data_IF_786324500190
#
_entry.id   IF_786324500190
#
_cell.length_a   1.000
_cell.length_b   1.000
_cell.length_c   1.000
_cell.angle_alpha   90.00
_cell.angle_beta   90.00
_cell.angle_gamma   90.00
#
_symmetry.space_group_name_H-M   'P 1'
#
loop_
_entity.id
_entity.type
_entity.pdbx_description
1 polymer ?
#
# COMPACT_ATOMS: atom_id res chain seq x y z
N UNK A 1 -23.97 -21.26 34.99
CA UNK A 1 -22.87 -19.81 35.78
C UNK A 1 -22.46 -19.25 34.58
N UNK A 2 -22.65 -18.54 33.80
CA UNK A 2 -21.91 -17.28 32.85
C UNK A 2 -20.55 -16.74 33.73
N UNK A 3 -18.99 -17.11 33.96
CA UNK A 3 -18.74 -16.33 34.13
C UNK A 3 -18.92 -15.39 33.76
N UNK A 4 -18.87 -14.16 34.66
CA UNK A 4 -19.08 -12.90 34.07
C UNK A 4 -17.27 -12.14 33.15
N UNK A 5 -17.20 -12.33 32.03
CA UNK A 5 -16.45 -12.12 31.63
C UNK A 5 -15.43 -10.99 32.01
N UNK A 6 -13.80 -11.05 32.67
CA UNK A 6 -13.51 -10.17 33.48
C UNK A 6 -13.19 -8.90 32.23
N UNK A 7 -13.44 -8.18 32.35
CA UNK A 7 -12.72 -6.65 31.54
C UNK A 7 -12.02 -6.40 32.40
N UNK A 8 -10.82 -5.32 31.49
CA UNK A 8 -9.84 -4.22 32.19
C UNK A 8 -10.92 -2.86 30.86
N UNK A 9 -10.29 -2.07 31.60
CA UNK A 9 -10.78 -0.23 30.70
C UNK A 9 -9.73 -0.11 30.02
N UNK A 10 -9.89 0.18 29.21
CA UNK A 10 -8.61 0.84 28.28
C UNK A 10 -9.69 2.15 26.93
N UNK A 11 -8.73 3.26 27.24
CA UNK A 11 -9.01 4.07 26.12
C UNK A 11 -8.39 4.25 24.57
N UNK A 12 -9.27 4.60 23.95
CA UNK A 12 -8.60 5.09 22.93
C UNK A 12 -9.28 6.86 22.76
N UNK A 13 -8.90 7.57 21.72
CA UNK A 13 -9.30 9.04 21.14
C UNK A 13 -10.52 9.11 21.14
N UNK A 14 -11.90 7.98 21.25
CA UNK A 14 -13.01 8.02 20.88
C UNK A 14 -13.80 7.61 22.98
N UNK A 15 -12.61 7.54 23.45
CA UNK A 15 -13.19 7.11 25.26
C UNK A 15 -12.95 5.96 25.58
N UNK A 16 -13.65 5.48 26.47
CA UNK A 16 -13.33 4.64 27.67
C UNK A 16 -14.25 3.22 26.79
N UNK A 17 -13.56 1.86 26.66
CA UNK A 17 -14.07 0.44 25.97
C UNK A 17 -13.47 -0.68 27.00
N UNK A 18 -14.21 -1.33 27.27
CA UNK A 18 -14.67 -2.55 27.79
C UNK A 18 -13.50 -3.60 26.74
N UNK A 19 -12.33 -4.36 27.71
CA UNK A 19 -11.88 -4.91 26.85
C UNK A 19 -11.46 -6.11 27.44
N UNK A 20 -11.68 -7.46 27.07
CA UNK A 20 -11.45 -8.88 27.71
C UNK A 20 -10.10 -8.70 28.67
N UNK A 21 -10.06 -9.05 30.10
CA UNK A 21 -8.99 -9.15 30.53
C UNK A 21 -7.79 -9.98 30.12
N UNK A 22 -8.45 -11.17 29.43
CA UNK A 22 -7.31 -12.61 28.77
C UNK A 22 -7.16 -11.94 27.80
N UNK A 23 -7.12 -10.87 26.87
CA UNK A 23 -6.64 -10.49 25.49
C UNK A 23 -6.36 -9.62 25.64
N UNK A 24 -4.87 -9.28 25.10
CA UNK A 24 -3.77 -7.97 24.36
C UNK A 24 -3.94 -7.13 23.68
N UNK A 25 -4.92 -7.61 22.87
CA UNK A 25 -5.46 -6.29 21.78
C UNK A 25 -5.74 -5.46 23.20
N UNK A 26 -6.31 -3.70 22.15
CA UNK A 26 -6.43 -2.87 23.11
C UNK A 26 -8.02 -2.13 22.52
N UNK A 27 -8.47 -0.90 22.97
CA UNK A 27 -9.51 0.00 22.21
C UNK A 27 -9.47 -0.43 21.45
N UNK A 28 -8.76 0.30 20.56
CA UNK A 28 -8.95 0.36 18.25
C UNK A 28 -9.30 -0.85 18.04
N UNK A 29 -9.03 -2.07 18.61
CA UNK A 29 -9.03 -3.62 18.44
C UNK A 29 -10.38 -3.79 18.74
N UNK A 30 -10.81 -3.44 19.63
CA UNK A 30 -12.48 -3.56 20.07
C UNK A 30 -13.15 -2.54 19.33
N UNK A 31 -12.88 -1.58 19.21
CA UNK A 31 -13.66 -0.66 18.52
C UNK A 31 -13.81 -1.06 17.13
N UNK A 32 -12.84 -1.36 16.28
CA UNK A 32 -13.38 -2.44 14.70
C UNK A 32 -14.14 -3.19 14.87
N UNK A 33 -13.88 -4.35 15.67
CA UNK A 33 -14.25 -5.19 15.99
C UNK A 33 -16.02 -4.74 16.47
N UNK A 34 -16.51 -4.19 17.06
CA UNK A 34 -17.72 -3.32 16.58
C UNK A 34 -18.37 -2.70 15.50
N UNK A 35 -17.19 -2.27 15.09
CA UNK A 35 -17.62 -1.44 13.81
C UNK A 35 -17.63 -2.33 12.65
N UNK A 36 -17.22 -3.21 12.09
CA UNK A 36 -17.34 -3.82 11.11
C UNK A 36 -17.12 -5.80 11.55
N UNK A 37 -18.34 -5.96 11.76
CA UNK A 37 -19.64 -7.06 11.98
C UNK A 37 -19.47 -8.02 10.66
N UNK A 38 -18.68 -7.94 9.70
CA UNK A 38 -18.46 -8.70 8.14
C UNK A 38 -18.03 -9.63 7.95
N UNK A 39 -18.97 -10.96 7.98
CA UNK A 39 -18.27 -12.20 7.60
C UNK A 39 -17.68 -13.40 8.79
N UNK A 40 -17.59 -12.72 10.13
CA UNK A 40 -17.27 -13.60 11.39
C UNK A 40 -16.37 -14.38 10.86
N UNK A 41 -15.64 -15.10 11.65
CA UNK A 41 -14.37 -15.84 11.32
C UNK A 41 -13.53 -16.42 10.44
N UNK A 42 -14.38 -16.71 9.45
CA UNK A 42 -13.72 -17.29 8.22
C UNK A 42 -13.16 -16.01 7.47
N UNK A 43 -13.36 -14.69 7.67
CA UNK A 43 -12.76 -13.44 6.72
C UNK A 43 -12.35 -12.97 8.00
N UNK A 44 -11.59 -13.53 8.82
CA UNK A 44 -10.30 -13.14 9.60
C UNK A 44 -9.22 -12.64 8.71
N UNK A 45 -8.46 -11.59 9.28
CA UNK A 45 -7.05 -11.34 8.73
C UNK A 45 -6.26 -12.95 8.62
N UNK A 46 -5.67 -13.21 7.31
CA UNK A 46 -5.02 -14.23 7.41
C UNK A 46 -4.03 -14.26 8.49
N UNK A 47 -3.48 -15.51 8.83
CA UNK A 47 -2.47 -15.25 10.45
C UNK A 47 -1.54 -15.58 9.71
N UNK A 48 -1.29 -15.90 8.19
CA UNK A 48 0.10 -15.29 7.36
C UNK A 48 0.45 -13.85 7.39
N UNK A 49 -0.40 -13.42 7.04
CA UNK A 49 -0.09 -11.95 7.12
C UNK A 49 0.13 -11.12 8.75
N UNK A 50 -0.24 -11.93 9.65
CA UNK A 50 -0.51 -11.29 11.58
C UNK A 50 0.92 -11.90 11.55
N UNK A 51 1.57 -13.31 11.11
CA UNK A 51 2.92 -13.61 11.37
C UNK A 51 4.12 -12.55 10.84
N UNK A 52 3.92 -12.01 9.66
CA UNK A 52 4.37 -11.38 8.54
C UNK A 52 4.76 -10.30 9.34
N UNK A 53 3.75 -9.46 10.11
CA UNK A 53 3.90 -7.95 11.02
C UNK A 53 4.83 -8.91 11.95
N UNK A 54 4.73 -9.78 12.61
CA UNK A 54 5.43 -9.96 14.05
C UNK A 54 6.51 -9.70 13.46
N UNK A 55 7.13 -10.47 12.31
CA UNK A 55 8.60 -10.50 12.13
C UNK A 55 8.75 -8.59 11.79
N UNK A 56 8.22 -7.95 11.07
CA UNK A 56 8.50 -6.87 10.66
C UNK A 56 8.68 -5.86 11.90
N UNK A 57 8.10 -6.05 13.20
CA UNK A 57 7.86 -5.48 14.10
C UNK A 57 9.23 -5.71 14.97
N UNK A 58 9.34 -7.14 14.95
CA UNK A 58 10.96 -7.52 16.23
C UNK A 58 12.21 -6.57 14.99
N UNK A 59 11.83 -6.66 13.54
CA UNK A 59 13.36 -6.18 13.08
C UNK A 59 13.22 -4.52 13.48
N UNK A 60 12.08 -3.55 13.25
CA UNK A 60 11.81 -2.77 13.66
C UNK A 60 12.19 -2.07 15.39
N UNK A 61 12.06 -3.22 15.67
CA UNK A 61 12.69 -2.81 17.08
C UNK A 61 14.24 -3.45 17.59
N UNK A 62 14.42 -4.23 17.11
CA UNK A 62 16.25 -4.79 16.74
C UNK A 62 16.84 -3.29 16.39
N UNK A 63 16.90 -2.79 15.08
CA UNK A 63 17.32 -1.71 14.56
C UNK A 63 16.69 -0.48 15.29
N UNK A 64 15.60 -0.40 15.84
CA UNK A 64 15.32 1.12 16.95
C UNK A 64 16.41 1.31 18.08
N UNK A 65 16.81 -0.31 18.48
CA UNK A 65 17.81 -0.08 19.81
C UNK A 65 18.65 1.02 19.00
N UNK A 66 19.52 0.15 18.12
CA UNK A 66 20.77 1.12 17.74
C UNK A 66 20.38 2.76 17.62
N UNK A 67 19.08 3.18 17.40
CA UNK A 67 18.77 4.51 17.36
C UNK A 67 18.46 5.48 18.86
N UNK A 68 18.62 4.57 20.06
CA UNK A 68 18.87 4.73 21.42
C UNK A 68 16.94 4.55 22.04
N UNK A 69 16.30 3.65 21.69
CA UNK A 69 15.42 2.47 22.05
C UNK A 69 15.79 2.27 23.38
N UNK A 70 15.13 2.27 24.68
CA UNK A 70 16.23 1.46 25.63
C UNK A 70 16.02 0.11 25.61
N UNK A 71 17.44 -0.90 25.53
CA UNK A 71 17.19 -2.12 25.32
C UNK A 71 16.42 -2.84 26.20
N UNK A 72 16.00 -2.66 27.43
CA UNK A 72 15.15 -3.36 28.23
C UNK A 72 14.01 -3.44 27.24
N UNK A 73 13.38 -1.99 26.80
CA UNK A 73 11.98 -2.50 25.82
C UNK A 73 12.26 -3.05 24.64
N UNK A 74 13.34 -2.75 23.72
CA UNK A 74 13.50 -3.18 22.44
C UNK A 74 13.98 -5.06 22.92
N UNK A 75 14.21 -5.35 24.00
CA UNK A 75 14.15 -7.19 24.22
C UNK A 75 12.64 -7.54 24.52
N UNK A 76 11.96 -6.90 25.24
CA UNK A 76 10.56 -7.19 25.51
C UNK A 76 9.47 -6.88 24.25
N UNK A 77 10.01 -6.43 23.62
CA UNK A 77 9.51 -6.07 22.10
C UNK A 77 9.46 -6.76 21.06
N UNK A 78 10.84 -7.07 21.20
CA UNK A 78 11.28 -8.32 19.87
C UNK A 78 11.27 -9.79 20.60
N UNK A 79 10.87 -10.00 21.59
CA UNK A 79 10.27 -10.96 22.31
C UNK A 79 8.91 -11.23 22.11
N UNK A 80 7.89 -10.11 22.22
CA UNK A 80 6.57 -10.40 22.30
C UNK A 80 6.28 -10.85 20.27
N UNK A 81 6.59 -9.57 19.55
CA UNK A 81 6.98 -9.90 18.16
C UNK A 81 7.26 -10.90 17.51
N UNK A 82 8.25 -11.79 18.14
CA UNK A 82 8.84 -13.48 18.10
C UNK A 82 7.38 -14.12 18.46
N UNK A 83 6.61 -14.25 19.61
CA UNK A 83 5.30 -14.87 19.77
C UNK A 83 4.59 -14.54 18.80
N UNK A 84 4.20 -13.45 18.30
CA UNK A 84 3.64 -13.09 16.72
C UNK A 84 3.92 -14.22 15.80
N UNK A 85 5.03 -13.68 15.60
CA UNK A 85 5.53 -14.08 14.48
C UNK A 85 5.79 -16.06 14.42
N UNK A 86 5.70 -16.94 15.34
CA UNK A 86 5.53 -17.90 15.66
C UNK A 86 4.11 -18.70 15.81
N UNK A 87 3.17 -17.32 16.01
CA UNK A 87 1.29 -18.03 16.06
C UNK A 87 0.99 -18.05 17.13
N UNK A 88 2.00 -18.10 18.41
CA UNK A 88 1.73 -18.11 19.76
C UNK A 88 0.43 -17.12 20.36
N UNK A 89 0.06 -16.19 19.30
CA UNK A 89 -0.77 -14.75 20.29
C UNK A 89 -1.59 -14.82 19.07
N UNK A 90 -2.67 -16.01 18.14
CA UNK A 90 -3.35 -16.01 17.25
C UNK A 90 -4.52 -15.55 17.57
N UNK A 91 -5.24 -15.99 18.69
CA UNK A 91 -6.38 -15.49 19.33
C UNK A 91 -6.48 -14.09 19.85
N UNK A 92 -5.63 -13.24 19.50
CA UNK A 92 -5.58 -11.67 20.01
C UNK A 92 -5.67 -11.01 18.78
N UNK A 93 -5.59 -11.07 17.85
CA UNK A 93 -6.26 -10.57 16.36
C UNK A 93 -7.25 -11.12 15.69
N UNK A 94 -8.49 -10.11 15.94
CA UNK A 94 -10.39 -10.92 15.82
C UNK A 94 -10.75 -10.21 14.89
N UNK A 95 -9.46 -9.10 14.21
CA UNK A 95 -10.26 -8.25 13.22
C UNK A 95 -10.61 -9.04 11.76
N UNK A 96 -11.64 -8.68 11.04
CA UNK A 96 -11.92 -9.10 9.48
C UNK A 96 -11.31 -8.48 8.40
N UNK A 97 -10.74 -9.21 7.16
CA UNK A 97 -10.25 -8.72 6.23
C UNK A 97 -11.33 -7.30 5.47
N UNK A 98 -12.89 -7.31 5.70
CA UNK A 98 -13.70 -6.49 5.79
C UNK A 98 -13.36 -4.98 6.18
N UNK A 99 -12.49 -4.50 6.48
CA UNK A 99 -12.00 -3.22 8.18
C UNK A 99 -11.60 -2.17 6.96
N UNK A 100 -11.56 -1.11 7.66
CA UNK A 100 -10.86 0.20 7.25
C UNK A 100 -9.63 -0.34 5.70
N UNK A 101 -10.12 0.17 4.31
CA UNK A 101 -9.21 -0.68 3.38
C UNK A 101 -8.17 -0.06 3.43
N UNK A 102 -7.26 0.82 4.55
CA UNK A 102 -6.07 0.78 4.79
C UNK A 102 -5.35 0.02 5.23
N UNK A 103 -5.97 -0.99 5.88
CA UNK A 103 -5.86 -1.72 7.12
C UNK A 103 -5.13 -1.41 8.13
N UNK A 104 -5.32 -0.12 8.45
CA UNK A 104 -4.99 1.13 9.84
C UNK A 104 -5.08 0.06 10.76
N UNK A 105 -6.52 -0.59 10.66
CA UNK A 105 -6.79 -1.44 12.40
C UNK A 105 -6.05 -2.70 12.57
N UNK A 106 -5.45 -3.12 11.51
CA UNK A 106 -4.66 -4.63 11.46
C UNK A 106 -3.10 -4.24 12.13
N UNK A 107 -2.69 -3.07 11.62
CA UNK A 107 -1.65 -2.23 11.70
C UNK A 107 -1.89 -1.82 13.38
N UNK A 108 -2.61 -1.40 13.81
CA UNK A 108 -2.69 -0.95 15.24
C UNK A 108 -3.32 -1.95 15.94
N UNK A 109 -3.83 -2.94 15.20
CA UNK A 109 -3.66 -4.27 16.62
C UNK A 109 -2.67 -5.10 16.62
N UNK A 110 -2.18 -5.10 15.56
CA UNK A 110 -0.53 -5.65 15.87
C UNK A 110 0.69 -4.82 16.41
N UNK A 111 0.28 -3.57 16.58
CA UNK A 111 0.82 -2.45 17.34
C UNK A 111 0.14 -2.46 18.76
N UNK A 112 -0.71 -2.63 19.07
CA UNK A 112 -1.58 -2.94 20.42
C UNK A 112 -1.38 -4.29 20.76
N UNK A 113 -0.88 -5.17 20.34
CA UNK A 113 -0.77 -7.11 20.90
C UNK A 113 0.53 -6.39 21.34
N UNK A 114 1.68 -5.95 20.41
CA UNK A 114 2.92 -6.42 20.99
C UNK A 114 3.57 -5.02 21.74
N UNK A 115 3.07 -3.48 21.77
CA UNK A 115 2.88 -3.07 22.62
C UNK A 115 2.23 -3.74 23.99
N UNK A 116 1.18 -3.90 24.02
CA UNK A 116 0.66 -4.58 25.54
C UNK A 116 1.91 -5.85 26.17
N UNK A 117 1.98 -6.78 25.18
CA UNK A 117 2.82 -7.78 25.51
C UNK A 117 4.20 -7.66 25.98
N UNK A 118 4.69 -6.50 24.99
CA UNK A 118 6.37 -5.93 25.72
C UNK A 118 6.05 -5.41 27.37
N UNK A 119 4.89 -4.69 27.50
CA UNK A 119 4.63 -4.21 28.58
C UNK A 119 4.74 -5.23 29.91
N UNK A 120 3.89 -6.09 29.32
CA UNK A 120 3.82 -7.11 30.73
C UNK A 120 5.22 -8.20 30.45
N UNK A 121 6.00 -8.08 30.20
CA UNK A 121 7.38 -8.78 29.90
C UNK A 121 7.99 -7.83 30.83
N UNK A 122 7.66 -6.90 30.54
CA UNK A 122 8.33 -5.94 31.53
C UNK A 122 7.87 -6.00 33.04
N UNK A 123 6.83 -6.17 32.92
CA UNK A 123 6.33 -6.10 34.27
C UNK A 123 5.55 -5.24 34.64
N UNK A 124 4.64 -4.25 33.54
CA UNK A 124 4.43 -3.41 33.81
C UNK A 124 2.47 -3.91 33.51
N UNK A 125 1.59 -2.69 33.79
CA UNK A 125 -0.02 -3.07 33.76
C UNK A 125 -0.58 -2.69 32.27
N UNK A 126 -0.97 -3.70 31.25
CA UNK A 126 -1.38 -3.97 29.55
C UNK A 126 -2.70 -2.55 30.44
N UNK A 127 -2.20 -2.42 28.72
CA UNK A 127 -3.27 -0.97 28.73
C UNK A 127 -2.79 0.22 28.92
N UNK A 128 -1.60 0.16 29.81
CA UNK A 128 -1.15 1.74 30.64
C UNK A 128 -0.31 2.30 29.61
N UNK A 129 0.36 1.93 28.24
CA UNK A 129 0.82 2.39 27.32
C UNK A 129 2.69 3.05 27.48
N UNK A 130 2.48 2.15 28.66
CA UNK A 130 4.17 2.52 29.31
C UNK A 130 4.61 1.48 29.87
N UNK A 131 5.95 1.14 29.37
CA UNK A 131 6.88 2.09 28.74
C UNK A 131 6.88 2.17 26.99
N UNK A 132 5.77 0.82 26.41
CA UNK A 132 5.85 0.45 25.30
C UNK A 132 4.82 1.41 24.35
N UNK A 133 4.61 2.45 23.97
CA UNK A 133 3.44 3.15 22.89
C UNK A 133 4.00 2.33 21.59
N UNK A 134 2.44 2.32 21.15
CA UNK A 134 1.97 1.50 20.32
C UNK A 134 2.05 2.49 18.31
N UNK A 135 1.70 4.15 18.38
CA UNK A 135 2.80 4.71 17.61
C UNK A 135 3.92 5.31 17.48
N UNK A 136 4.23 5.68 19.12
CA UNK A 136 5.34 6.49 18.60
C UNK A 136 6.92 5.88 18.56
N UNK A 137 7.00 4.36 18.80
CA UNK A 137 7.71 3.59 18.85
C UNK A 137 7.45 2.82 17.34
N UNK A 138 6.50 2.63 16.72
CA UNK A 138 6.37 1.40 15.67
C UNK A 138 5.50 1.85 14.22
N UNK A 139 5.77 2.89 13.96
CA UNK A 139 5.27 2.88 12.66
C UNK A 139 5.66 4.30 11.90
N UNK A 140 6.75 4.69 11.09
CA UNK A 140 7.00 6.08 10.19
C UNK A 140 7.23 6.14 8.78
N UNK A 141 6.35 7.63 8.24
CA UNK A 141 6.81 8.00 6.74
C UNK A 141 6.73 7.65 5.31
N UNK A 142 6.64 8.75 4.10
CA UNK A 142 7.16 9.01 2.72
C UNK A 142 6.11 8.89 1.76
N UNK A 143 5.77 9.64 0.75
CA UNK A 143 4.68 9.44 -0.47
C UNK A 143 5.16 9.70 -1.74
N UNK A 144 5.38 10.71 -2.13
CA UNK A 144 5.48 10.73 -3.42
C UNK A 144 6.92 10.19 -3.90
N UNK A 145 8.26 9.15 -3.12
CA UNK A 145 9.18 8.50 -3.34
C UNK A 145 7.99 7.56 -3.77
N UNK A 146 7.29 7.06 -3.19
CA UNK A 146 6.04 5.51 -3.36
C UNK A 146 5.87 5.68 -4.87
N UNK A 147 4.98 6.71 -5.30
CA UNK A 147 4.85 6.87 -6.71
C UNK A 147 6.22 6.61 -7.83
N UNK A 148 7.25 7.12 -7.63
CA UNK A 148 8.61 6.87 -8.70
C UNK A 148 8.80 5.31 -8.17
N UNK A 149 9.00 4.61 -7.01
CA UNK A 149 8.97 3.33 -6.86
C UNK A 149 8.35 2.26 -7.20
N UNK A 150 7.04 3.08 -6.88
CA UNK A 150 5.76 1.93 -7.66
C UNK A 150 5.99 1.61 -9.38
N UNK A 151 6.90 3.08 -9.85
CA UNK A 151 6.72 2.98 -11.41
C UNK A 151 8.43 2.42 -11.75
N UNK A 152 9.37 2.13 -10.89
CA UNK A 152 10.29 1.44 -11.01
C UNK A 152 10.14 -0.37 -10.98
N UNK A 153 9.41 -0.21 -9.79
CA UNK A 153 9.11 -1.59 -9.68
C UNK A 153 8.15 -2.63 -10.71
N UNK A 154 7.19 -1.18 -11.26
CA UNK A 154 6.44 -1.26 -12.53
C UNK A 154 7.46 -2.63 -13.78
N UNK A 155 8.22 -1.70 -14.20
CA UNK A 155 8.99 -1.67 -15.22
C UNK A 155 9.86 -3.27 -14.93
N UNK A 156 10.23 -3.01 -13.41
CA UNK A 156 11.21 -4.54 -13.63
C UNK A 156 10.27 -5.65 -13.70
N UNK A 157 9.01 -5.57 -13.27
CA UNK A 157 8.26 -6.25 -13.00
C UNK A 157 7.67 -6.94 -14.66
N UNK A 158 7.30 -6.31 -15.67
CA UNK A 158 7.32 -6.66 -17.09
C UNK A 158 8.98 -7.05 -17.34
N UNK A 159 9.95 -6.54 -17.14
CA UNK A 159 11.07 -6.46 -17.97
C UNK A 159 11.35 -8.26 -17.66
N UNK A 160 11.06 -8.40 -16.10
CA UNK A 160 11.32 -10.00 -15.61
C UNK A 160 10.69 -10.70 -16.16
N UNK A 161 9.33 -10.35 -16.87
CA UNK A 161 8.91 -12.10 -17.71
C UNK A 161 9.43 -12.09 -19.25
N UNK A 162 9.93 -10.73 -19.81
CA UNK A 162 10.12 -10.95 -21.06
C UNK A 162 11.43 -12.38 -21.35
N UNK A 163 11.79 -12.99 -20.47
CA UNK A 163 13.13 -14.13 -21.06
C UNK A 163 12.12 -15.56 -21.30
N UNK A 164 10.75 -15.19 -20.82
CA UNK A 164 9.58 -16.45 -20.99
C UNK A 164 9.30 -15.73 -22.33
N UNK A 165 8.41 -14.79 -22.65
CA UNK A 165 8.23 -14.45 -24.04
C UNK A 165 8.87 -14.62 -24.91
N UNK A 166 10.72 -14.60 -24.87
CA UNK A 166 11.47 -14.63 -25.89
C UNK A 166 11.40 -16.45 -26.22
N UNK A 167 11.16 -17.12 -25.91
CA UNK A 167 10.87 -18.79 -26.02
C UNK A 167 9.50 -18.81 -26.95
N UNK A 168 10.45 -19.02 -28.52
CA UNK A 168 10.45 -19.53 -29.41
C UNK A 168 9.53 -20.91 -29.51
N UNK A 169 8.30 -21.51 -30.00
CA UNK A 169 7.53 -22.41 -30.12
C UNK A 169 7.97 -23.06 -31.53
N UNK A 170 8.48 -22.01 -32.51
CA UNK A 170 9.00 -22.91 -33.35
C UNK A 170 10.08 -23.93 -33.81
N UNK A 171 9.59 -24.82 -34.42
CA UNK A 171 10.25 -26.32 -34.57
C UNK A 171 9.18 -27.49 -33.71
N UNK A 172 8.26 -26.96 -33.37
CA UNK A 172 7.57 -27.53 -32.23
C UNK A 172 6.32 -28.24 -33.68
N UNK A 173 5.87 -27.96 -34.89
CA UNK A 173 5.39 -28.01 -35.76
C UNK A 173 4.10 -28.69 -35.84
N UNK A 174 3.32 -29.77 -35.82
CA UNK A 174 2.19 -29.86 -35.23
C UNK A 174 1.69 -30.00 -33.62
N UNK A 175 2.26 -30.74 -33.00
CA UNK A 175 2.01 -30.87 -31.88
C UNK A 175 3.04 -30.87 -30.78
N UNK A 176 4.25 -30.46 -30.96
CA UNK A 176 5.29 -29.89 -30.43
C UNK A 176 6.62 -31.68 -30.30
N UNK A 177 6.05 -32.28 -31.27
CA UNK A 177 7.05 -33.24 -31.67
C UNK A 177 8.25 -33.12 -32.38
N UNK A 178 7.77 -32.17 -33.47
CA UNK A 178 9.04 -31.69 -34.52
C UNK A 178 8.98 -32.57 -35.68
N UNK A 179 7.91 -33.25 -35.85
CA UNK A 179 7.51 -34.02 -37.30
C UNK A 179 7.78 -33.58 -38.06
N UNK A 180 8.27 -34.00 -39.31
CA UNK A 180 8.95 -33.28 -40.81
C UNK A 180 9.31 -31.68 -40.22
N UNK A 181 10.09 -31.43 -39.50
CA UNK A 181 11.46 -30.67 -39.44
C UNK A 181 12.26 -31.57 -39.20
N UNK A 182 13.57 -30.24 -39.25
CA UNK A 182 15.23 -30.32 -39.45
C UNK A 182 15.47 -30.76 -38.08
N UNK A 183 16.86 -31.35 -37.69
CA UNK A 183 17.39 -31.17 -36.77
C UNK A 183 18.51 -30.24 -36.46
N UNK A 184 17.96 -29.26 -35.17
CA UNK A 184 18.72 -28.10 -35.30
C UNK A 184 17.83 -26.99 -35.84
N UNK A 185 16.68 -26.92 -36.79
CA UNK A 185 16.11 -26.02 -37.35
C UNK A 185 15.22 -24.69 -36.14
N UNK A 186 15.08 -25.40 -34.91
CA UNK A 186 14.54 -24.36 -34.00
C UNK A 186 15.34 -23.94 -33.51
N UNK A 187 16.44 -23.94 -33.27
CA UNK A 187 17.73 -23.26 -32.94
C UNK A 187 18.49 -23.09 -33.75
N UNK A 188 18.15 -22.44 -34.89
CA UNK A 188 18.77 -21.67 -35.97
C UNK A 188 17.29 -20.46 -36.44
N UNK A 189 16.38 -21.40 -35.96
CA UNK A 189 15.55 -20.04 -36.71
C UNK A 189 15.52 -19.34 -35.41
N UNK A 190 15.19 -19.57 -34.06
CA UNK A 190 15.55 -18.40 -32.97
C UNK A 190 16.69 -17.47 -33.08
N UNK A 191 17.70 -18.13 -33.26
CA UNK A 191 19.37 -17.44 -33.15
C UNK A 191 18.80 -16.36 -34.95
N UNK A 192 18.52 -16.57 -35.69
CA UNK A 192 18.10 -15.82 -36.79
C UNK A 192 17.10 -14.72 -36.49
N UNK A 193 16.16 -15.24 -35.67
CA UNK A 193 15.04 -13.96 -35.10
C UNK A 193 16.00 -13.22 -34.05
N UNK A 194 16.58 -13.80 -33.18
CA UNK A 194 17.11 -12.69 -32.71
C UNK A 194 18.30 -11.98 -33.10
N UNK A 195 18.78 -12.33 -34.21
CA UNK A 195 19.86 -11.56 -34.93
C UNK A 195 18.55 -10.21 -35.66
N UNK A 196 18.11 -11.08 -36.52
CA UNK A 196 17.42 -9.52 -37.02
C UNK A 196 16.68 -8.72 -36.23
N UNK A 197 16.11 -9.10 -34.84
CA UNK A 197 15.43 -8.27 -34.06
C UNK A 197 16.82 -7.40 -32.98
N UNK A 198 17.71 -8.11 -33.04
CA UNK A 198 18.25 -7.40 -31.46
C UNK A 198 17.83 -7.92 -30.39
N UNK A 199 16.84 -8.87 -29.95
CA UNK A 199 16.26 -9.18 -28.78
C UNK A 199 17.03 -10.71 -28.26
N UNK A 200 16.57 -11.11 -26.92
CA UNK A 200 17.75 -12.29 -27.17
C UNK A 200 16.79 -13.49 -27.06
N UNK A 201 15.94 -14.00 -28.18
CA UNK A 201 15.33 -15.21 -28.25
C UNK A 201 15.54 -16.39 -28.55
N UNK A 202 15.13 -16.66 -28.10
CA UNK A 202 15.92 -18.55 -27.99
C UNK A 202 14.69 -19.48 -28.38
N UNK A 203 14.84 -20.88 -28.55
CA UNK A 203 14.21 -22.04 -28.90
C UNK A 203 13.48 -22.28 -27.39
N UNK A 204 11.96 -22.22 -27.47
CA UNK A 204 11.49 -23.05 -26.07
C UNK A 204 11.56 -24.26 -25.43
N UNK A 205 12.47 -24.26 -24.68
CA UNK A 205 12.54 -25.60 -23.96
C UNK A 205 12.01 -26.90 -23.83
N UNK A 206 10.47 -26.15 -23.90
CA UNK A 206 9.60 -27.76 -24.36
C UNK A 206 8.42 -27.20 -25.43
N UNK A 207 8.05 -27.50 -26.16
CA UNK A 207 7.43 -27.58 -27.50
C UNK A 207 6.07 -27.80 -27.57
N UNK A 208 5.71 -28.80 -26.16
CA UNK A 208 4.70 -29.35 -26.03
C UNK A 208 3.31 -27.89 -25.13
N UNK A 209 4.75 -27.51 -24.07
CA UNK A 209 3.87 -26.40 -23.33
C UNK A 209 3.76 -24.87 -24.02
N UNK A 210 4.46 -24.78 -24.96
CA UNK A 210 5.00 -23.20 -26.27
C UNK A 210 3.75 -23.57 -26.66
N UNK A 211 2.81 -24.90 -27.20
CA UNK A 211 1.72 -24.89 -28.22
C UNK A 211 0.76 -25.51 -27.83
N UNK A 212 0.21 -25.89 -26.37
CA UNK A 212 -0.87 -26.34 -25.72
C UNK A 212 -0.98 -25.44 -24.20
N UNK A 213 -0.40 -24.52 -23.93
CA UNK A 213 -0.51 -22.81 -23.21
C UNK A 213 0.12 -21.64 -23.59
N UNK A 214 0.10 -20.62 -23.11
CA UNK A 214 0.39 -19.35 -23.09
C UNK A 214 0.81 -18.89 -21.94
N UNK A 215 1.13 -19.55 -21.17
CA UNK A 215 1.49 -18.61 -19.90
C UNK A 215 2.32 -17.63 -19.59
N UNK A 216 3.64 -17.55 -20.47
CA UNK A 216 4.44 -16.41 -20.35
C UNK A 216 3.89 -15.29 -21.16
N UNK A 217 2.43 -15.46 -21.74
CA UNK A 217 1.16 -14.29 -22.00
C UNK A 217 0.43 -13.79 -20.98
N UNK A 218 0.43 -14.64 -20.17
CA UNK A 218 -0.60 -14.24 -19.02
C UNK A 218 -0.35 -13.77 -18.03
N UNK A 219 1.61 -14.61 -17.39
CA UNK A 219 2.23 -13.76 -16.92
C UNK A 219 2.93 -12.39 -17.21
N UNK A 220 2.63 -11.83 -18.29
CA UNK A 220 3.26 -10.87 -18.76
C UNK A 220 1.81 -9.96 -18.69
N UNK A 221 0.69 -10.44 -19.20
CA UNK A 221 -0.35 -9.92 -18.80
C UNK A 221 -0.94 -9.43 -17.25
N UNK A 222 -0.41 -10.36 -16.41
CA UNK A 222 -0.15 -10.00 -14.82
C UNK A 222 0.78 -8.90 -14.13
N UNK A 223 1.37 -8.88 -15.02
CA UNK A 223 2.57 -8.03 -14.89
C UNK A 223 2.32 -6.60 -15.35
N UNK A 224 1.84 -6.47 -16.56
CA UNK A 224 0.67 -5.07 -16.53
C UNK A 224 -0.48 -4.59 -15.92
N UNK A 225 -0.88 -6.04 -15.38
CA UNK A 225 -2.40 -5.51 -14.82
C UNK A 225 -2.32 -4.82 -13.42
N UNK A 226 -0.81 -5.23 -12.68
CA UNK A 226 -0.30 -4.81 -11.69
C UNK A 226 0.78 -3.15 -11.74
N UNK A 227 1.07 -2.82 -12.93
CA UNK A 227 1.10 -1.26 -13.52
C UNK A 227 0.03 -0.86 -13.79
N UNK A 228 -1.22 -1.21 -14.01
CA UNK A 228 -2.40 0.01 -14.18
C UNK A 228 -2.90 -0.18 -12.76
N UNK A 229 -2.62 -1.10 -11.64
CA UNK A 229 -3.62 -0.65 -10.44
C UNK A 229 -2.21 0.09 -9.97
N UNK A 230 -0.74 0.23 -10.44
CA UNK A 230 -0.43 1.44 -9.81
C UNK A 230 -0.60 3.08 -10.36
N UNK A 231 -0.79 2.83 -11.50
CA UNK A 231 -1.03 4.20 -12.29
C UNK A 231 -2.45 4.33 -12.16
N UNK A 232 -3.78 3.67 -11.98
CA UNK A 232 -4.89 3.86 -11.36
C UNK A 232 -4.75 4.91 -9.71
N UNK A 233 -4.08 4.34 -8.75
CA UNK A 233 -3.86 5.27 -8.03
C UNK A 233 -2.65 6.33 -7.64
N UNK A 234 -2.03 6.33 -8.45
CA UNK A 234 -1.34 7.58 -8.55
C UNK A 234 -1.69 8.87 -9.45
N UNK A 235 -2.37 8.37 -10.90
CA UNK A 235 -3.65 9.23 -11.40
C UNK A 235 -4.53 9.71 -10.06
N UNK A 236 -4.96 8.60 -9.17
CA UNK A 236 -6.49 9.31 -8.48
C UNK A 236 -5.77 10.14 -7.35
N UNK A 237 -4.61 9.96 -7.05
CA UNK A 237 -4.20 11.04 -6.06
C UNK A 237 -3.67 12.14 -6.70
N UNK A 238 -2.80 12.11 -7.38
CA UNK A 238 -2.98 13.59 -8.06
C UNK A 238 -4.35 14.39 -8.81
N UNK A 239 -5.17 13.63 -8.98
CA UNK A 239 -6.11 14.68 -8.96
C UNK A 239 -6.93 14.97 -8.06
N UNK A 240 -7.06 13.76 -6.77
CA UNK A 240 -7.73 13.88 -5.75
C UNK A 240 -6.59 15.58 -5.28
N UNK A 241 -5.12 15.80 -4.94
CA UNK A 241 -4.46 16.50 -4.71
C UNK A 241 -4.54 17.84 -5.89
N UNK A 242 -5.08 18.22 -6.91
CA UNK A 242 -5.47 18.96 -7.55
C UNK A 242 -7.30 19.61 -7.36
N UNK A 243 -8.16 19.18 -6.89
CA UNK A 243 -9.41 19.18 -6.82
C UNK A 243 -9.80 20.74 -5.92
N UNK A 244 -10.21 21.57 -6.72
CA UNK A 244 -10.26 22.96 -6.28
C UNK A 244 -11.11 24.00 -7.93
N UNK A 245 -10.34 24.89 -7.80
CA UNK A 245 -9.76 25.31 -6.93
C UNK A 245 -9.96 26.03 -5.71
N UNK A 246 -11.11 26.29 -5.17
CA UNK A 246 -11.82 27.16 -4.02
C UNK A 246 -12.66 25.34 -3.04
N UNK A 247 -13.08 24.59 -3.79
CA UNK A 247 -13.97 22.89 -2.28
C UNK A 247 -13.03 21.89 -2.89
N UNK A 248 -11.94 21.79 -2.89
CA UNK A 248 -11.49 20.88 -3.02
C UNK A 248 -9.94 20.84 -2.11
N UNK A 249 -9.26 19.88 -2.21
CA UNK A 249 -7.63 19.86 -1.44
C UNK A 249 -6.58 21.01 -2.17
N UNK A 250 -6.49 21.01 -3.75
CA UNK A 250 -5.76 22.09 -4.18
C UNK A 250 -4.50 22.09 -3.69
N UNK A 251 -3.93 21.27 -3.05
CA UNK A 251 -2.48 21.22 -2.74
C UNK A 251 -1.51 20.98 -3.88
N UNK A 252 -2.02 20.47 -5.41
CA UNK A 252 -1.52 20.28 -6.71
C UNK A 252 -1.98 21.54 -7.63
N UNK A 253 -1.51 22.07 -8.53
CA UNK A 253 -1.81 23.10 -9.48
C UNK A 253 -1.40 22.44 -10.65
N UNK A 254 -2.40 21.69 -11.71
CA UNK A 254 -1.96 20.66 -12.62
C UNK A 254 -2.07 21.78 -13.55
N UNK A 255 -1.53 21.26 -15.05
CA UNK A 255 -1.57 21.83 -16.18
C UNK A 255 -2.56 22.09 -16.81
N UNK A 256 -3.40 23.13 -17.42
CA UNK A 256 -4.40 23.37 -17.96
C UNK A 256 -3.91 22.84 -19.99
N UNK A 257 -4.61 22.11 -20.11
CA UNK A 257 -4.54 21.50 -21.90
C UNK A 257 -5.68 21.74 -22.05
N UNK A 258 -6.82 22.04 -21.95
CA UNK A 258 -7.59 22.13 -22.26
C UNK A 258 -9.13 22.96 -21.96
N UNK A 259 -10.28 23.52 -22.47
CA UNK A 259 -11.01 24.12 -21.66
C UNK A 259 -12.21 22.81 -20.97
N UNK A 260 -12.40 22.64 -19.92
CA UNK A 260 -12.62 21.78 -19.05
C UNK A 260 -14.30 21.83 -19.34
N UNK A 261 -15.21 22.54 -19.44
CA UNK A 261 -16.24 22.75 -19.46
C UNK A 261 -17.18 23.49 -20.52
N UNK A 262 -18.22 23.06 -21.64
CA UNK A 262 -18.57 24.37 -22.61
C UNK A 262 -19.85 25.05 -21.65
N UNK A 263 -19.60 24.75 -20.29
CA UNK A 263 -20.73 25.96 -19.98
C UNK A 263 -20.51 26.60 -18.77
N UNK A 264 -19.26 26.46 -17.99
CA UNK A 264 -18.71 26.70 -17.10
C UNK A 264 -17.12 27.69 -17.31
N UNK A 265 -17.13 29.25 -17.64
CA UNK A 265 -15.94 29.64 -18.50
C UNK A 265 -14.76 29.74 -17.55
N UNK A 266 -13.58 29.05 -17.52
CA UNK A 266 -12.28 28.87 -16.27
C UNK A 266 -12.08 27.63 -15.86
N UNK A 267 -13.30 26.77 -16.16
CA UNK A 267 -12.83 25.30 -15.29
C UNK A 267 -11.74 24.50 -16.14
N UNK A 268 -11.28 23.96 -15.71
CA UNK A 268 -10.41 23.15 -15.62
C UNK A 268 -10.36 21.83 -14.83
N UNK A 269 -10.11 20.55 -15.89
CA UNK A 269 -10.03 19.38 -15.65
C UNK A 269 -8.83 18.74 -15.65
N UNK A 270 -8.85 17.46 -14.69
CA UNK A 270 -7.49 16.86 -14.49
C UNK A 270 -7.51 15.58 -15.84
N UNK A 271 -7.95 16.14 -17.44
CA UNK A 271 -8.43 15.40 -17.83
C UNK A 271 -7.15 13.97 -18.42
N UNK A 272 -6.39 14.18 -18.38
CA UNK A 272 -5.22 13.22 -18.53
C UNK A 272 -5.01 12.29 -17.17
N UNK A 273 -5.54 12.61 -15.55
CA UNK A 273 -5.96 11.61 -14.82
C UNK A 273 -7.30 10.59 -15.54
N UNK A 274 -8.33 11.14 -15.78
CA UNK A 274 -8.94 10.60 -16.24
C UNK A 274 -8.74 9.95 -17.60
N UNK A 275 -8.04 10.09 -18.13
CA UNK A 275 -7.84 8.99 -19.47
C UNK A 275 -6.63 7.86 -18.89
N UNK A 276 -5.91 7.69 -17.49
CA UNK A 276 -5.03 7.34 -16.92
C UNK A 276 -5.62 6.39 -16.44
N UNK A 277 -6.94 6.57 -15.77
CA UNK A 277 -8.04 5.45 -15.12
C UNK A 277 -8.46 4.67 -15.81
N UNK A 278 -8.95 5.27 -17.00
CA UNK A 278 -9.60 4.39 -18.27
C UNK A 278 -8.69 3.13 -18.76
N UNK A 279 -7.93 4.03 -19.15
CA UNK A 279 -6.35 2.38 -19.65
C UNK A 279 -6.63 2.00 -18.57
N UNK A 280 -6.06 2.26 -17.80
CA UNK A 280 -5.77 1.29 -16.12
C UNK A 280 -7.40 0.49 -16.07
N UNK A 281 -8.34 0.86 -16.63
CA UNK A 281 -9.65 -0.51 -16.26
C UNK A 281 -9.71 -0.86 -16.82
N UNK A 282 -9.20 -0.57 -18.43
CA UNK A 282 -9.54 -1.69 -19.88
C UNK A 282 -8.24 -2.18 -19.77
N UNK A 283 -6.50 -1.97 -19.18
CA UNK A 283 -6.06 -3.18 -19.32
C UNK A 283 -6.24 -4.37 -18.26
N UNK A 284 -6.96 -3.88 -17.01
CA UNK A 284 -7.68 -4.91 -15.71
C UNK A 284 -8.67 -5.91 -16.95
N UNK A 285 -9.60 -5.45 -17.32
CA UNK A 285 -10.76 -5.89 -18.43
C UNK A 285 -9.54 -7.19 -18.86
N UNK A 286 -8.72 -6.38 -19.99
CA UNK A 286 -7.99 -7.46 -20.84
C UNK A 286 -7.31 -8.38 -20.13
N UNK A 287 -6.36 -8.23 -18.96
CA UNK A 287 -6.33 -8.83 -18.23
C UNK A 287 -7.21 -10.09 -17.79
N UNK A 288 -7.92 -10.19 -17.44
CA UNK A 288 -9.70 -10.83 -17.05
C UNK A 288 -9.48 -12.15 -18.69
N UNK A 289 -9.25 -11.41 -19.26
CA UNK A 289 -9.65 -12.05 -20.61
C UNK A 289 -8.53 -13.07 -20.99
N UNK A 290 -7.43 -12.29 -20.91
CA UNK A 290 -6.27 -13.04 -21.39
C UNK A 290 -6.31 -14.52 -20.20
N UNK A 291 -6.46 -14.07 -18.87
CA UNK A 291 -6.35 -15.44 -18.04
C UNK A 291 -7.57 -16.59 -18.34
N UNK A 292 -8.70 -15.83 -18.82
CA UNK A 292 -9.54 -16.99 -19.11
C UNK A 292 -9.22 -17.86 -20.57
N UNK A 293 -8.38 -16.79 -21.60
CA UNK A 293 -7.66 -17.67 -22.77
C UNK A 293 -6.91 -18.37 -22.48
N UNK A 294 -6.08 -18.10 -21.23
CA UNK A 294 -4.59 -19.05 -20.76
C UNK A 294 -5.41 -20.81 -19.96
N UNK A 295 -6.13 -20.38 -19.26
CA UNK A 295 -7.23 -21.30 -18.82
C UNK A 295 -7.67 -22.43 -19.80
N UNK A 296 -7.69 -22.39 -20.92
CA UNK A 296 -9.39 -23.05 -22.06
C UNK A 296 -8.34 -23.75 -23.10
N UNK A 297 -6.67 -23.63 -22.54
CA UNK A 297 -5.60 -25.02 -23.41
C UNK A 297 -6.76 -26.54 -23.42
N UNK A 298 -6.82 -27.10 -24.25
CA UNK A 298 -7.30 -28.44 -24.55
C UNK A 298 -6.19 -29.32 -25.40
N UNK A 299 -5.33 -30.69 -24.58
CA UNK A 299 -4.28 -31.44 -25.31
C UNK A 299 -3.13 -30.74 -25.72
N UNK A 300 -2.93 -30.97 -27.14
CA UNK A 300 -1.73 -30.36 -27.64
C UNK A 300 -1.41 -28.96 -28.39
N UNK A 301 -2.70 -28.06 -28.13
CA UNK A 301 -2.93 -26.50 -28.56
C UNK A 301 -4.17 -25.92 -27.80
N UNK A 302 -3.49 -24.73 -27.42
CA UNK A 302 -4.13 -23.63 -26.75
C UNK A 302 -4.85 -22.89 -28.09
N UNK A 303 -6.55 -23.05 -28.59
CA UNK A 303 -7.01 -22.14 -29.70
C UNK A 303 -7.42 -20.90 -29.02
N UNK A 304 -7.10 -20.09 -28.40
CA UNK A 304 -7.54 -18.61 -27.95
C UNK A 304 -6.69 -18.00 -28.34
N UNK A 305 -5.80 -18.53 -28.77
CA UNK A 305 -4.32 -17.26 -29.22
C UNK A 305 -4.47 -16.03 -30.12
N UNK A 306 -5.56 -15.75 -30.94
CA UNK A 306 -5.61 -14.52 -31.34
C UNK A 306 -6.50 -13.33 -30.23
N UNK A 307 -7.29 -14.21 -29.57
CA UNK A 307 -7.96 -13.10 -28.53
C UNK A 307 -7.03 -12.82 -27.49
N UNK A 308 -5.67 -13.43 -26.61
CA UNK A 308 -4.90 -13.76 -25.92
C UNK A 308 -3.91 -12.28 -26.44
N UNK A 309 -3.24 -12.71 -27.68
CA UNK A 309 -2.67 -11.65 -28.05
C UNK A 309 -2.66 -10.41 -28.72
N UNK A 310 -4.32 -10.16 -29.10
CA UNK A 310 -4.94 -9.07 -28.79
C UNK A 310 -5.06 -7.98 -27.88
N UNK A 311 -5.45 -8.81 -26.59
CA UNK A 311 -5.34 -8.08 -25.34
C UNK A 311 -4.26 -7.94 -24.91
N UNK A 312 -3.13 -8.41 -25.31
CA UNK A 312 -1.90 -8.06 -24.71
C UNK A 312 -0.85 -6.90 -25.38
N UNK A 313 -1.28 -7.18 -26.49
CA UNK A 313 -1.02 -5.83 -27.65
C UNK A 313 -1.22 -4.33 -27.13
N UNK A 314 -2.70 -5.02 -27.25
CA UNK A 314 -3.31 -3.82 -26.69
C UNK A 314 -3.30 -2.67 -26.01
N UNK A 315 -2.73 -3.98 -24.62
CA UNK A 315 -2.29 -3.20 -22.95
C UNK A 315 -1.15 -2.61 -22.66
N UNK A 316 -0.20 -3.20 -23.84
CA UNK A 316 1.01 -2.76 -24.07
C UNK A 316 1.26 -1.13 -24.71
N UNK A 317 0.25 -1.69 -25.76
CA UNK A 317 0.70 -0.13 -26.35
C UNK A 317 -0.65 1.00 -25.72
N UNK A 318 -1.65 0.38 -24.88
CA UNK A 318 -2.72 1.56 -23.82
C UNK A 318 -1.67 2.50 -23.19
N UNK A 319 -0.72 1.08 -22.47
CA UNK A 319 0.06 1.85 -21.18
C UNK A 319 1.23 2.61 -21.61
N UNK A 320 1.79 2.20 -22.56
CA UNK A 320 3.37 2.93 -22.93
C UNK A 320 2.43 4.81 -23.40
N UNK A 321 1.65 4.73 -24.08
CA UNK A 321 1.01 5.57 -24.89
C UNK A 321 0.46 6.84 -23.52
N UNK A 322 0.18 6.23 -23.07
CA UNK A 322 -0.70 7.01 -21.59
C UNK A 322 0.50 7.37 -20.55
N UNK A 323 1.00 6.54 -20.46
CA UNK A 323 2.26 6.85 -19.23
C UNK A 323 3.04 7.88 -19.92
N UNK A 324 3.61 8.14 -21.60
CA UNK A 324 3.83 8.99 -22.34
C UNK A 324 3.00 10.14 -22.08
N UNK A 325 1.84 10.39 -22.64
CA UNK A 325 0.85 11.78 -22.67
C UNK A 325 0.58 11.91 -21.15
N UNK A 326 0.64 11.51 -20.37
CA UNK A 326 0.29 11.93 -18.63
C UNK A 326 1.75 12.45 -18.29
N UNK A 327 2.51 12.07 -18.97
CA UNK A 327 4.27 12.54 -18.62
C UNK A 327 3.79 13.49 -19.03
N UNK A 328 4.01 13.75 -20.10
CA UNK A 328 4.28 15.35 -21.21
C UNK A 328 2.95 16.54 -20.89
N UNK A 329 2.11 16.01 -20.39
CA UNK A 329 0.79 16.99 -20.62
C UNK A 329 0.12 17.03 -18.85
N UNK A 330 0.57 16.11 -18.23
CA UNK A 330 0.80 16.65 -16.88
C UNK A 330 1.72 16.34 -16.02
N UNK A 331 2.49 15.54 -15.49
CA UNK A 331 3.58 15.36 -14.78
C UNK A 331 4.48 16.63 -14.41
N UNK A 332 5.01 16.73 -15.97
CA UNK A 332 6.24 17.68 -15.95
C UNK A 332 6.03 19.03 -15.45
N UNK A 333 4.80 19.31 -16.01
CA UNK A 333 3.88 20.43 -15.61
C UNK A 333 3.06 20.65 -13.78
N UNK A 334 3.32 19.87 -13.26
CA UNK A 334 2.74 20.00 -11.62
C UNK A 334 3.69 20.60 -11.33
N UNK A 335 2.83 21.69 -10.38
CA UNK A 335 2.81 22.80 -9.63
C UNK A 335 2.46 22.85 -7.78
N UNK A 336 3.39 22.74 -7.13
CA UNK A 336 2.91 22.80 -5.54
C UNK A 336 1.79 24.31 -5.50
N UNK A 337 0.95 24.49 -4.98
CA UNK A 337 0.28 25.43 -4.05
C UNK A 337 0.52 25.62 -2.75
N UNK A 338 1.62 26.63 -2.66
CA UNK A 338 2.65 26.52 -1.32
C UNK A 338 1.75 26.94 -0.53
N UNK A 339 1.02 28.04 -0.95
CA UNK A 339 0.16 28.53 0.51
C UNK A 339 -1.04 27.61 0.79
N UNK A 340 -1.60 27.05 0.08
CA UNK A 340 -2.88 25.97 0.28
C UNK A 340 -1.79 25.32 1.00
N UNK A 341 -0.74 24.51 0.65
CA UNK A 341 -0.25 23.46 1.15
C UNK A 341 0.27 24.06 2.99
N UNK A 342 0.84 25.07 3.09
CA UNK A 342 1.21 25.82 3.82
C UNK A 342 -0.16 25.71 4.89
N UNK A 343 -1.14 26.01 4.13
CA UNK A 343 -2.05 26.19 5.55
C UNK A 343 -2.82 25.37 5.77
N UNK A 344 -3.62 24.11 5.29
CA UNK A 344 -3.56 22.65 5.70
C UNK A 344 -2.13 21.83 6.39
N UNK A 345 -1.31 22.47 6.33
CA UNK A 345 -0.43 21.89 6.92
C UNK A 345 -0.52 22.24 8.49
N UNK A 346 -0.67 23.87 8.81
CA UNK A 346 -1.00 24.16 9.83
C UNK A 346 -2.11 24.13 10.75
N UNK A 347 -3.19 23.97 9.91
CA UNK A 347 -4.29 23.65 10.04
C UNK A 347 -4.87 21.85 10.73
N UNK A 348 -3.32 21.24 9.93
CA UNK A 348 -3.65 19.98 10.75
C UNK A 348 -3.53 19.78 11.84
N UNK A 349 -4.62 19.04 12.99
CA UNK A 349 -4.03 18.59 14.06
C UNK A 349 -3.38 17.12 14.27
N UNK A 350 -2.94 17.03 13.28
CA UNK A 350 -1.90 15.02 13.33
C UNK A 350 -0.73 15.73 13.43
N UNK A 351 -0.21 17.30 13.42
CA UNK A 351 1.21 17.91 13.95
C UNK A 351 1.44 17.64 15.06
N UNK A 352 0.37 17.77 16.25
CA UNK A 352 0.49 17.33 17.92
C UNK A 352 1.31 15.91 17.98
N UNK A 353 1.17 15.33 16.45
CA UNK A 353 2.46 13.98 16.84
C UNK A 353 3.93 14.09 17.71
N UNK A 354 4.44 15.72 17.09
CA UNK A 354 5.97 16.28 17.50
C UNK A 354 5.38 16.32 18.96
N UNK A 355 4.25 16.62 19.78
CA UNK A 355 4.59 17.09 21.30
C UNK A 355 4.35 15.29 22.14
N UNK A 356 4.00 14.66 21.46
CA UNK A 356 4.39 12.90 22.29
C UNK A 356 6.23 12.88 23.30
N UNK A 357 6.92 12.95 22.62
CA UNK A 357 8.23 13.02 23.06
C UNK A 357 8.24 14.06 23.94
N UNK A 358 7.61 15.25 24.37
CA UNK A 358 7.71 16.36 25.07
C UNK A 358 6.47 15.66 26.49
N UNK A 359 5.56 15.58 26.31
CA UNK A 359 4.04 15.96 26.80
C UNK A 359 3.35 14.38 27.02
N UNK A 360 3.87 13.32 26.64
CA UNK A 360 3.40 11.95 26.18
C UNK A 360 1.80 12.06 25.70
N UNK A 361 1.73 11.09 24.75
CA UNK A 361 0.71 11.05 23.89
C UNK A 361 -0.71 11.43 24.63
N UNK A 362 -0.91 10.46 26.20
CA UNK A 362 -2.55 11.07 26.59
C UNK A 362 -2.75 12.49 26.93
N UNK A 363 -1.96 13.45 26.54
CA UNK A 363 -1.70 15.19 26.99
C UNK A 363 -1.90 15.72 25.24
N UNK A 364 -1.50 14.87 24.45
CA UNK A 364 -1.19 15.07 23.13
C UNK A 364 -2.46 14.91 22.07
N UNK A 365 -3.28 13.73 22.39
CA UNK A 365 -4.33 13.35 22.26
C UNK A 365 -5.60 14.37 22.80
N UNK A 366 -5.37 14.49 23.69
CA UNK A 366 -6.29 16.00 24.67
C UNK A 366 -6.50 16.80 23.73
N UNK A 367 -5.26 17.28 23.49
CA UNK A 367 -4.92 18.73 22.78
C UNK A 367 -5.50 18.55 21.49
N UNK A 368 -5.64 17.61 20.24
CA UNK A 368 -6.18 17.01 19.51
C UNK A 368 -7.58 16.95 19.58
N UNK A 369 -8.09 16.55 20.53
CA UNK A 369 -9.32 16.37 20.56
C UNK A 369 -10.25 18.07 21.02
N UNK A 370 -9.20 18.41 21.71
CA UNK A 370 -10.36 19.72 22.21
C UNK A 370 -9.82 20.47 20.89
N UNK A 371 -8.63 20.77 20.31
CA UNK A 371 -8.73 21.48 19.05
C UNK A 371 -10.22 21.56 18.01
N UNK A 372 -10.33 20.12 17.66
CA UNK A 372 -11.16 19.78 16.69
C UNK A 372 -12.59 20.00 17.44
N UNK A 373 -13.07 19.56 18.51
CA UNK A 373 -14.41 20.08 19.18
C UNK A 373 -14.63 21.73 19.95
N UNK A 374 -13.31 22.28 19.53
CA UNK A 374 -13.73 23.95 19.74
C UNK A 374 -13.59 24.42 18.09
N UNK A 375 -12.84 23.84 17.31
CA UNK A 375 -12.35 24.45 16.34
C UNK A 375 -11.05 24.91 16.38
N UNK A 376 -10.50 25.06 17.22
CA UNK A 376 -9.50 26.15 17.63
C UNK A 376 -8.14 24.51 17.21
N UNK A 377 -7.29 25.97 16.88
CA UNK A 377 -5.41 25.32 16.35
C UNK A 377 -5.05 24.75 17.82
N UNK A 378 -3.69 23.57 17.63
CA UNK A 378 -3.10 23.19 18.34
C UNK A 378 -2.83 23.98 19.28
N UNK A 379 -2.35 25.06 19.34
CA UNK A 379 -1.24 26.00 19.48
C UNK A 379 -2.26 26.68 21.06
N UNK A 380 -3.79 27.22 20.73
CA UNK A 380 -4.61 27.53 21.04
C UNK A 380 -5.06 26.29 21.94
N UNK A 381 -5.38 25.50 21.46
CA UNK A 381 -6.25 24.22 22.77
C UNK A 381 -4.75 24.23 23.57
N UNK A 382 -3.47 24.00 23.41
CA UNK A 382 -2.43 23.62 23.91
C UNK A 382 -1.99 24.58 25.38
N UNK A 383 -1.84 26.09 25.23
CA UNK A 383 -2.02 26.70 25.81
C UNK A 383 -3.33 26.93 26.72
N UNK A 384 -4.24 26.42 26.74
CA UNK A 384 -5.61 26.47 27.09
C UNK A 384 -5.96 25.72 27.93
N UNK A 385 -5.35 24.43 27.47
CA UNK A 385 -4.73 23.38 28.74
C UNK A 385 -3.84 23.60 29.27
N UNK A 386 -3.14 24.33 29.47
CA UNK A 386 -1.72 24.79 30.63
C UNK A 386 -0.93 23.49 30.15
N UNK A 387 -1.00 22.80 29.06
CA UNK A 387 -0.62 21.64 29.03
C UNK A 387 1.20 22.09 28.55
N UNK A 388 1.20 22.97 27.78
CA UNK A 388 2.95 23.94 27.18
C UNK A 388 2.12 25.27 26.63
N UNK A 389 3.15 26.04 26.34
CA UNK A 389 3.76 28.04 26.47
C UNK A 389 3.29 28.11 25.03
N UNK A 390 3.16 29.04 24.14
CA UNK A 390 3.62 29.64 23.06
C UNK A 390 4.65 29.14 22.28
N UNK A 391 5.96 29.46 23.08
CA UNK A 391 7.12 29.39 22.82
C UNK A 391 7.49 28.01 22.78
N UNK A 392 7.44 27.34 23.51
CA UNK A 392 7.15 25.49 23.82
C UNK A 392 6.54 25.17 22.49
N UNK A 393 5.39 25.40 22.36
CA UNK A 393 4.74 24.87 21.04
C UNK A 393 6.16 25.25 19.72
N UNK A 394 6.08 26.26 19.32
CA UNK A 394 7.24 26.79 18.10
C UNK A 394 8.23 26.29 18.30
N UNK A 395 8.39 25.79 19.30
CA UNK A 395 10.02 25.20 19.28
C UNK A 395 10.08 23.63 19.26
N UNK A 396 8.77 23.44 19.71
CA UNK A 396 8.34 21.34 19.61
C UNK A 396 8.20 21.33 18.25
N UNK A 397 6.94 21.80 17.82
CA UNK A 397 6.26 21.85 16.46
C UNK A 397 6.90 22.13 15.19
N UNK A 398 7.66 21.42 14.76
CA UNK A 398 8.17 21.98 13.51
C UNK A 398 8.14 21.21 12.10
N UNK A 399 7.20 21.52 11.06
CA UNK A 399 6.70 20.54 10.63
C UNK A 399 7.54 20.49 9.21
N UNK A 400 9.39 21.40 9.40
CA UNK A 400 10.49 21.20 8.68
C UNK A 400 11.13 19.88 9.10
N UNK A 401 10.82 19.67 10.23
CA UNK A 401 11.55 18.93 11.00
C UNK A 401 11.05 17.24 11.13
N UNK A 402 10.04 17.80 11.16
CA UNK A 402 8.87 16.22 10.93
C UNK A 402 9.30 15.10 10.22
N UNK A 403 9.97 15.48 8.56
CA UNK A 403 10.00 15.15 7.58
C UNK A 403 11.12 13.03 7.44
N UNK A 404 11.59 13.29 8.52
CA UNK A 404 11.71 11.37 9.11
C UNK A 404 12.63 11.80 10.07
N UNK A 405 12.93 10.26 10.61
CA UNK A 405 14.25 10.12 11.30
C UNK A 405 15.47 11.47 11.63
N UNK A 406 15.64 11.83 12.84
CA UNK A 406 16.48 12.78 12.73
C UNK A 406 17.99 12.21 13.75
#
# INVERSE_FOLDING_TARGET
>A
MSSQEAFRIEYDTFGELKVPSDKYYGAQTVRSTMNFKIGGVSERMPVQVIRAFGILKRAAAEVNQDYGLDPKIAKAIVQAANEVAEGKLNDHFPLVVWQTGSGTQTNMNVNEVISNRAIEIMGGTLGSKKPVHPNDHVNKSQEFSGYVQQIKYGVARIESTMPRVYQLAAGGTAVGTGLNTRIGFAEKVAAKVAELTGLPFVTAPNKFEALAAHDALVELSGAMNTVACSLMKIANDIRFLGSGPRSGLGELILPENEPGSSIMPGKVNPTQCEAVTMVAAQVMGNHVAVTVGGSNGHFELNVFKPMMIKNVLNSARLLGDVCVSFTDNCVVGIQANTDRINKLMNESLMLVTALNPHIGYDKAAKIAKTAHKEGTTLKEAAIKLGFLTSDQFDQWVKPKDMLGPQ
#
